data_IF_316854629164
#
_entry.id   IF_316854629164
#
_cell.length_a   1.000
_cell.length_b   1.000
_cell.length_c   1.000
_cell.angle_alpha   90.00
_cell.angle_beta   90.00
_cell.angle_gamma   90.00
#
_symmetry.space_group_name_H-M   'P 1'
#
loop_
_entity.id
_entity.type
_entity.pdbx_description
1 polymer ?
#
# COMPACT_ATOMS: atom_id res chain seq x y z
N UNK A 1 -29.46 4.12 4.70
CA UNK A 1 -28.42 4.85 3.95
C UNK A 1 -27.60 3.76 2.59
N UNK A 2 -27.73 4.47 1.87
CA UNK A 2 -27.19 3.78 0.54
C UNK A 2 -25.83 3.66 0.19
N UNK A 3 -25.31 2.43 -0.31
CA UNK A 3 -23.65 2.25 0.18
C UNK A 3 -23.09 3.39 -0.81
N UNK A 4 -23.26 3.97 -1.53
CA UNK A 4 -22.93 4.87 -2.74
C UNK A 4 -22.29 5.93 -1.91
N UNK A 5 -23.51 6.82 -0.63
CA UNK A 5 -23.44 7.86 -0.04
C UNK A 5 -23.04 7.57 0.98
N UNK A 6 -22.03 6.01 1.44
CA UNK A 6 -21.36 5.79 2.23
C UNK A 6 -19.98 5.59 2.35
N UNK A 7 -19.60 5.38 0.74
CA UNK A 7 -18.32 5.43 0.13
C UNK A 7 -17.75 6.69 -0.22
N UNK A 8 -18.78 7.81 -0.88
CA UNK A 8 -18.20 8.69 -1.38
C UNK A 8 -18.42 9.99 0.09
N UNK A 9 -18.70 10.01 1.43
CA UNK A 9 -18.86 10.56 2.32
C UNK A 9 -17.15 9.77 3.39
N UNK A 10 -17.20 8.99 3.43
CA UNK A 10 -15.75 8.22 3.75
C UNK A 10 -14.36 7.89 3.08
N UNK A 11 -14.73 7.86 2.30
CA UNK A 11 -13.61 7.87 1.05
C UNK A 11 -12.37 8.44 1.66
N UNK A 12 -12.67 10.21 1.55
CA UNK A 12 -11.44 10.87 1.96
C UNK A 12 -10.88 10.36 3.56
N UNK A 13 -11.57 10.18 4.04
CA UNK A 13 -11.65 10.15 6.09
C UNK A 13 -10.26 8.87 5.85
N UNK A 14 -10.79 8.11 4.91
CA UNK A 14 -9.73 6.33 4.87
C UNK A 14 -8.62 6.65 4.09
N UNK A 15 -8.70 7.64 2.91
CA UNK A 15 -7.45 8.07 2.12
C UNK A 15 -6.46 8.71 3.62
N UNK A 16 -7.28 9.89 3.83
CA UNK A 16 -6.54 10.95 4.93
C UNK A 16 -5.82 9.75 6.09
N UNK A 17 -6.23 9.09 6.32
CA UNK A 17 -6.19 7.90 7.74
C UNK A 17 -4.83 6.93 7.11
N UNK A 18 -5.06 6.63 5.79
CA UNK A 18 -3.93 5.97 5.18
C UNK A 18 -2.33 6.66 5.20
N UNK A 19 -2.70 7.82 4.30
CA UNK A 19 -1.65 9.10 4.37
C UNK A 19 -1.04 9.06 5.74
N UNK A 20 -1.52 9.91 6.64
CA UNK A 20 -1.11 9.35 8.37
C UNK A 20 -0.33 8.51 8.16
N UNK A 21 -0.94 7.80 8.34
CA UNK A 21 -0.43 6.05 8.41
C UNK A 21 0.80 5.95 8.05
N UNK A 22 0.42 6.24 6.55
CA UNK A 22 2.42 6.21 5.77
C UNK A 22 3.30 7.37 5.95
N UNK A 23 3.09 8.47 6.63
CA UNK A 23 4.07 9.02 7.44
C UNK A 23 4.92 8.37 8.21
N UNK A 24 3.69 7.82 9.54
CA UNK A 24 4.22 6.65 10.61
C UNK A 24 5.32 5.91 10.23
N UNK A 25 4.61 5.15 8.96
CA UNK A 25 5.61 3.85 8.67
C UNK A 25 6.69 4.61 7.75
N UNK A 26 6.96 5.10 7.05
CA UNK A 26 8.07 6.13 6.78
C UNK A 26 8.79 6.91 7.87
N UNK A 27 8.57 7.01 8.76
CA UNK A 27 9.64 7.68 10.18
C UNK A 27 9.99 5.70 11.09
N UNK A 28 8.91 5.32 10.93
CA UNK A 28 9.42 3.98 11.60
C UNK A 28 10.54 3.17 11.23
N UNK A 29 10.13 2.72 9.84
CA UNK A 29 10.84 1.85 8.76
C UNK A 29 12.39 2.91 8.20
N UNK A 30 12.36 3.57 8.48
CA UNK A 30 13.47 4.67 7.75
C UNK A 30 14.22 4.80 8.91
N UNK A 31 13.81 5.14 9.89
CA UNK A 31 15.20 4.43 11.23
C UNK A 31 15.57 3.43 11.11
N UNK A 32 14.87 2.09 11.17
CA UNK A 32 15.59 0.62 10.44
C UNK A 32 16.15 0.49 9.50
N UNK A 33 16.15 1.60 8.17
CA UNK A 33 16.60 1.64 6.75
C UNK A 33 18.02 2.11 7.42
N UNK A 34 18.46 3.93 8.37
CA UNK A 34 19.34 4.16 8.36
C UNK A 34 20.38 3.16 9.35
N UNK A 35 20.22 2.03 10.24
CA UNK A 35 20.74 1.35 10.35
C UNK A 35 21.38 0.42 9.48
N UNK A 36 20.38 -0.34 8.49
CA UNK A 36 21.11 -0.77 7.17
C UNK A 36 22.32 -0.69 6.88
N UNK A 37 22.10 1.10 6.33
CA UNK A 37 23.20 1.53 5.70
C UNK A 37 24.59 2.00 6.92
N UNK A 38 24.41 1.68 7.75
CA UNK A 38 25.49 1.48 8.97
C UNK A 38 26.31 0.83 8.18
N UNK A 39 26.36 -0.30 7.44
CA UNK A 39 27.36 -1.01 6.95
C UNK A 39 28.14 -0.95 5.86
N UNK A 40 27.85 0.24 5.18
CA UNK A 40 28.63 0.99 4.33
C UNK A 40 29.64 2.17 4.70
N UNK A 41 29.01 2.24 6.37
CA UNK A 41 29.78 3.11 6.82
C UNK A 41 31.30 2.92 7.59
N UNK A 42 30.70 1.64 7.76
CA UNK A 42 31.90 0.69 9.25
C UNK A 42 33.02 0.41 8.33
N UNK A 43 33.26 0.68 6.82
CA UNK A 43 34.72 0.45 6.65
C UNK A 43 35.22 -1.37 6.20
N UNK A 44 34.01 -2.26 7.02
CA UNK A 44 34.33 -3.39 6.77
C UNK A 44 34.32 -4.37 5.48
N UNK A 45 34.06 -3.59 4.12
CA UNK A 45 34.23 -4.26 2.72
C UNK A 45 32.97 -4.22 2.47
N UNK A 46 32.57 -4.79 1.14
CA UNK A 46 31.35 -4.52 0.30
C UNK A 46 30.42 -5.48 1.25
N UNK A 47 28.82 -5.13 1.03
CA UNK A 47 27.84 -6.00 1.84
C UNK A 47 27.95 -7.05 1.08
N UNK A 48 27.79 -8.21 1.80
CA UNK A 48 26.90 -9.62 0.78
C UNK A 48 25.51 -8.96 0.06
N UNK A 49 25.59 -9.72 -1.18
CA UNK A 49 24.75 -9.59 -2.25
C UNK A 49 23.29 -9.71 -1.68
N UNK A 50 22.95 -10.58 -0.31
CA UNK A 50 21.62 -10.47 0.34
C UNK A 50 21.27 -9.26 0.98
N UNK A 51 22.35 -8.70 1.52
CA UNK A 51 22.25 -7.61 2.43
C UNK A 51 21.67 -6.34 1.55
N UNK A 52 22.76 -5.91 0.08
CA UNK A 52 22.12 -5.09 -0.87
C UNK A 52 20.76 -5.04 -1.25
N UNK A 53 20.64 -6.61 -1.62
CA UNK A 53 19.17 -6.59 -2.01
C UNK A 53 17.92 -6.51 -0.69
N UNK A 54 18.36 -6.37 0.12
CA UNK A 54 16.94 -6.25 1.13
C UNK A 54 17.49 -4.70 1.67
N UNK A 55 18.13 -4.02 1.37
CA UNK A 55 18.18 -2.53 1.33
C UNK A 55 17.79 -1.89 0.35
N UNK A 56 17.87 -1.93 -0.73
CA UNK A 56 16.63 -2.05 -1.96
C UNK A 56 15.72 -2.12 -1.70
N UNK A 57 15.24 -3.53 -1.46
CA UNK A 57 13.73 -3.89 -1.08
C UNK A 57 12.88 -2.91 -0.39
N UNK A 58 13.70 -2.57 1.19
CA UNK A 58 13.69 -1.60 2.08
C UNK A 58 13.84 -0.05 1.78
N UNK A 59 14.56 0.30 0.89
CA UNK A 59 14.22 1.76 0.44
C UNK A 59 13.44 1.70 -0.94
N UNK A 60 12.59 0.81 -1.05
CA UNK A 60 11.87 0.64 -2.21
C UNK A 60 10.64 1.31 -1.54
N UNK A 61 10.37 0.26 -0.69
CA UNK A 61 9.35 0.47 0.65
C UNK A 61 8.93 2.10 0.68
N UNK A 62 10.04 1.71 1.68
CA UNK A 62 10.10 3.88 2.09
C UNK A 62 9.93 4.78 0.68
N UNK A 63 9.99 4.23 -0.52
CA UNK A 63 9.58 5.02 -1.30
C UNK A 63 8.11 4.84 -1.90
N UNK A 64 7.50 3.59 -2.07
CA UNK A 64 6.29 3.73 -1.95
C UNK A 64 5.26 4.14 -1.41
N UNK A 65 5.80 4.39 0.62
CA UNK A 65 4.99 5.13 1.40
C UNK A 65 4.61 6.66 0.38
N UNK A 66 6.21 6.97 0.45
CA UNK A 66 6.23 8.87 0.02
C UNK A 66 5.24 9.13 -1.61
N UNK A 67 5.93 7.77 -1.90
CA UNK A 67 4.60 7.99 -3.93
C UNK A 67 3.59 7.59 -3.53
N UNK A 68 2.91 6.89 -1.76
CA UNK A 68 1.54 6.76 -1.90
C UNK A 68 0.59 8.26 -1.22
N UNK A 69 1.75 9.17 -0.38
CA UNK A 69 1.51 10.57 -0.55
C UNK A 69 0.55 11.38 -1.41
N UNK A 70 1.35 11.31 -2.66
CA UNK A 70 0.94 11.87 -4.10
C UNK A 70 0.27 11.28 -5.10
N UNK A 71 0.32 10.17 -5.12
CA UNK A 71 -0.09 8.90 -5.87
C UNK A 71 -0.71 7.60 -5.48
N UNK A 72 -1.92 7.53 -4.43
CA UNK A 72 -2.04 6.31 -3.72
C UNK A 72 -2.00 5.11 -4.29
N UNK A 73 -2.50 4.53 -5.86
CA UNK A 73 -2.76 3.74 -6.68
C UNK A 73 -1.46 3.18 -6.93
N UNK A 74 -0.45 4.09 -7.34
CA UNK A 74 1.18 3.60 -7.89
C UNK A 74 2.00 3.23 -6.16
N UNK A 75 1.63 4.49 -5.45
CA UNK A 75 2.37 3.75 -4.06
C UNK A 75 1.75 2.74 -3.03
N UNK A 76 0.67 2.08 -3.45
CA UNK A 76 0.02 0.98 -3.33
C UNK A 76 0.50 -0.38 -3.26
N UNK A 77 0.87 -0.63 -4.75
CA UNK A 77 1.52 -1.34 -5.49
C UNK A 77 2.87 -1.65 -5.16
N UNK A 78 3.46 -0.47 -4.97
CA UNK A 78 5.11 -0.35 -4.38
C UNK A 78 4.96 -0.74 -3.01
N UNK A 79 4.57 -0.95 -2.38
CA UNK A 79 4.40 -0.75 -0.81
C UNK A 79 4.22 -2.59 -1.08
N UNK A 80 3.19 -3.08 -1.90
CA UNK A 80 2.64 -4.93 -1.17
C UNK A 80 3.80 -5.15 -1.78
N UNK A 81 4.52 -4.91 -3.36
CA UNK A 81 5.42 -5.69 -3.91
C UNK A 81 6.41 -5.58 -2.84
N UNK A 82 7.41 -4.97 -2.74
CA UNK A 82 8.25 -4.62 -2.05
C UNK A 82 8.11 -4.73 -0.45
N UNK A 83 7.09 -4.66 0.29
CA UNK A 83 7.03 -4.89 1.77
C UNK A 83 7.02 -6.71 1.47
N UNK A 84 6.42 -7.63 1.00
CA UNK A 84 6.27 -8.76 0.26
C UNK A 84 7.63 -9.44 -0.31
N UNK A 85 8.55 -8.59 -0.48
CA UNK A 85 9.81 -9.59 -1.04
C UNK A 85 10.42 -9.24 -0.16
N UNK A 86 10.59 -8.40 0.63
CA UNK A 86 11.56 -7.68 1.82
C UNK A 86 11.34 -8.17 3.19
N UNK A 87 10.03 -8.65 3.50
CA UNK A 87 9.36 -9.10 4.92
C UNK A 87 9.63 -10.75 4.45
N UNK A 88 8.90 -11.62 3.53
CA UNK A 88 9.13 -12.97 3.06
C UNK A 88 9.92 -13.90 2.50
N UNK A 89 11.22 -13.23 2.29
CA UNK A 89 12.65 -13.26 1.85
C UNK A 89 13.56 -13.24 3.43
N UNK A 90 13.42 -12.26 3.70
CA UNK A 90 14.58 -11.76 4.51
C UNK A 90 13.99 -11.62 6.23
N UNK A 91 12.74 -11.74 6.49
CA UNK A 91 12.50 -12.07 7.90
C UNK A 91 11.57 -12.89 8.03
N UNK A 92 12.08 -13.62 9.61
CA UNK A 92 11.23 -15.31 9.75
C UNK A 92 10.08 -15.42 9.32
N UNK A 93 9.16 -16.15 9.06
CA UNK A 93 8.25 -16.55 8.38
C UNK A 93 7.13 -16.29 9.46
N UNK A 94 7.45 -16.74 10.99
CA UNK A 94 6.91 -16.44 12.28
C UNK A 94 6.40 -15.06 12.41
N UNK A 95 6.97 -13.93 11.63
CA UNK A 95 6.99 -12.64 12.11
C UNK A 95 6.59 -11.71 11.22
N UNK A 96 6.99 -12.27 9.82
CA UNK A 96 6.92 -11.93 8.63
C UNK A 96 5.73 -10.78 7.62
N UNK A 97 4.31 -12.29 8.47
CA UNK A 97 3.19 -11.67 7.88
C UNK A 97 2.74 -10.62 8.59
N UNK A 98 3.18 -10.66 9.87
CA UNK A 98 2.44 -9.18 11.06
C UNK A 98 3.14 -8.31 10.96
N UNK A 99 4.51 -8.42 9.88
CA UNK A 99 4.71 -6.80 9.68
C UNK A 99 4.88 -6.54 8.26
N UNK A 100 4.42 -7.58 7.32
CA UNK A 100 3.92 -7.12 5.91
C UNK A 100 2.45 -6.60 6.15
N UNK A 101 1.43 -6.97 7.29
CA UNK A 101 0.17 -6.94 7.54
C UNK A 101 0.36 -5.49 7.86
N UNK A 102 0.85 -4.88 8.65
CA UNK A 102 0.76 -3.92 9.26
C UNK A 102 1.42 -2.57 8.20
N UNK A 103 2.76 -3.02 7.50
CA UNK A 103 3.39 -2.33 6.60
C UNK A 103 2.56 -2.32 5.05
N UNK A 104 1.42 -2.74 4.96
CA UNK A 104 0.38 -3.20 3.75
C UNK A 104 -0.83 -2.14 4.21
N UNK A 105 -0.84 -1.99 5.64
CA UNK A 105 -2.44 -0.64 5.81
C UNK A 105 -2.64 0.11 4.50
N UNK A 106 -1.63 0.77 4.23
CA UNK A 106 -2.26 2.26 3.65
C UNK A 106 -2.63 1.98 2.42
N UNK A 107 -1.94 0.42 1.50
CA UNK A 107 -2.23 -0.38 0.27
C UNK A 107 -3.67 -0.91 0.61
N UNK A 108 -4.03 -1.13 1.61
CA UNK A 108 -5.05 -1.99 1.50
C UNK A 108 -6.40 -1.22 1.97
N UNK A 109 -5.76 0.33 2.63
CA UNK A 109 -7.07 0.97 2.84
C UNK A 109 -7.53 1.81 1.35
N UNK A 110 -6.30 1.68 0.68
CA UNK A 110 -6.38 2.61 -0.98
C UNK A 110 -7.53 1.25 -1.87
N UNK A 111 -7.39 0.20 -1.69
CA UNK A 111 -7.60 -0.96 -2.58
C UNK A 111 -9.48 -1.39 -1.97
N UNK A 112 -9.37 -0.97 -0.84
CA UNK A 112 -10.93 -1.25 -0.15
C UNK A 112 -11.67 -0.15 -0.79
N UNK A 113 -11.34 1.15 -0.85
CA UNK A 113 -12.00 2.52 -1.87
C UNK A 113 -11.95 2.03 -3.43
N UNK A 114 -10.93 1.30 -3.65
CA UNK A 114 -11.17 1.58 -5.52
C UNK A 114 -12.32 -0.21 -5.28
N UNK A 115 -12.14 -1.12 -4.78
CA UNK A 115 -13.31 -2.37 -4.87
C UNK A 115 -14.67 -1.60 -4.56
N UNK A 116 -15.13 -0.47 -3.43
CA UNK A 116 -16.24 -0.25 -3.08
C UNK A 116 -16.74 0.81 -4.22
N UNK A 117 -16.03 1.50 -4.95
CA UNK A 117 -16.07 2.19 -6.16
C UNK A 117 -16.69 1.26 -7.58
N UNK A 118 -16.03 0.31 -8.12
CA UNK A 118 -16.32 -0.18 -8.43
C UNK A 118 -17.72 -1.50 -8.41
N UNK A 119 -18.13 -1.55 -7.07
CA UNK A 119 -19.41 -2.12 -7.14
C UNK A 119 -20.26 -0.83 -7.15
N UNK A 120 -20.20 -0.12 -6.71
CA UNK A 120 -21.26 1.13 -7.40
C UNK A 120 -21.47 1.07 -8.85
N UNK A 121 -20.41 1.52 -9.60
CA UNK A 121 -20.50 2.01 -11.14
C UNK A 121 -21.20 0.32 -11.58
N UNK A 122 -20.84 -1.29 -11.24
CA UNK A 122 -21.61 -1.81 -11.66
C UNK A 122 -22.97 -2.17 -11.54
N UNK A 123 -23.48 -1.90 -10.26
CA UNK A 123 -25.00 -1.71 -10.18
C UNK A 123 -25.74 -0.79 -10.41
N UNK A 124 -25.24 0.51 -10.90
CA UNK A 124 -25.64 1.57 -11.43
C UNK A 124 -26.02 1.29 -13.17
N UNK A 125 -24.75 0.12 -13.62
CA UNK A 125 -25.00 0.11 -15.12
C UNK A 125 -26.05 -1.06 -15.13
N UNK A 126 -26.66 -1.82 -14.23
CA UNK A 126 -27.44 -3.15 -14.20
C UNK A 126 -28.45 -2.50 -13.97
N UNK A 127 -28.95 -1.32 -13.09
CA UNK A 127 -30.09 -0.02 -13.06
C UNK A 127 -30.53 0.37 -14.56
N UNK A 128 -29.78 0.62 -15.03
CA UNK A 128 -29.58 1.26 -16.35
C UNK A 128 -30.12 0.86 -17.39
N UNK A 129 -29.32 -0.86 -17.30
CA UNK A 129 -29.62 -1.58 -18.78
C UNK A 129 -31.34 -2.28 -18.11
N UNK A 130 -31.87 -2.15 -17.11
CA UNK A 130 -33.33 -2.75 -16.45
C UNK A 130 -34.30 -2.12 -16.78
N UNK A 131 -33.93 -0.47 -17.29
CA UNK A 131 -34.91 0.06 -17.83
C UNK A 131 -35.60 0.14 -18.65
N UNK A 132 -36.87 -0.38 -18.88
CA UNK A 132 -37.73 -1.07 -20.07
C UNK A 132 -38.06 0.38 -21.11
N UNK A 133 -37.65 1.44 -20.39
CA UNK A 133 -37.55 2.62 -21.61
C UNK A 133 -36.25 2.38 -22.74
N UNK A 134 -35.25 1.60 -22.03
CA UNK A 134 -34.23 1.67 -22.89
C UNK A 134 -33.86 0.44 -23.67
N UNK A 135 -35.01 -0.48 -23.84
CA UNK A 135 -35.36 -1.59 -24.11
C UNK A 135 -36.61 -1.63 -25.46
N UNK A 136 -36.81 -0.24 -25.56
CA UNK A 136 -37.79 -0.08 -26.92
C UNK A 136 -37.16 0.52 -27.73
N UNK A 137 -35.53 0.83 -28.19
CA UNK A 137 -35.20 1.50 -29.10
C UNK A 137 -34.35 0.48 -29.68
#
# INVERSE_FOLDING_TARGET
MKIDEFVTRHSDRILIAGKVFSVFLVFFWGAFFLEHLSWFTTGKGLPPVSVILSIIFHGTMLTGYIVFLFKCKYGSYVILVSAALFFFIYIPLTTAVFYFLISSVPAFLWSIICYAGLCVTKRQNQEGNNNPVNNLR
#
